data_IF_792462823110
#
_entry.id   IF_792462823110
#
_cell.length_a   1.000
_cell.length_b   1.000
_cell.length_c   1.000
_cell.angle_alpha   90.00
_cell.angle_beta   90.00
_cell.angle_gamma   90.00
#
_symmetry.space_group_name_H-M   'P 1'
#
loop_
_entity.id
_entity.type
_entity.pdbx_description
1 polymer ?
#
# COMPACT_ATOMS: atom_id res chain seq x y z
N UNK A 1 -22.77 8.35 -12.20
CA UNK A 1 -24.41 7.55 -11.67
C UNK A 1 -24.50 6.76 -9.78
N UNK A 2 -23.13 5.55 -10.05
CA UNK A 2 -22.31 5.39 -9.12
C UNK A 2 -21.87 5.94 -8.07
N UNK A 3 -21.05 7.12 -8.25
CA UNK A 3 -20.85 8.18 -7.39
C UNK A 3 -21.40 9.11 -6.75
N UNK A 4 -22.66 9.35 -7.42
CA UNK A 4 -23.89 9.69 -6.44
C UNK A 4 -24.79 8.94 -5.35
N UNK A 5 -24.69 7.41 -5.75
CA UNK A 5 -24.88 6.41 -5.11
C UNK A 5 -24.04 6.15 -3.85
N UNK A 6 -22.83 6.43 -4.58
CA UNK A 6 -22.10 5.96 -3.29
C UNK A 6 -22.17 7.01 -1.91
N UNK A 7 -21.70 8.73 -3.01
CA UNK A 7 -22.06 9.81 -2.17
C UNK A 7 -23.20 9.88 -1.15
N UNK A 8 -24.40 9.26 -2.04
CA UNK A 8 -25.97 9.44 -0.61
C UNK A 8 -25.53 8.17 0.46
N UNK A 9 -25.20 7.25 0.32
CA UNK A 9 -25.33 6.10 0.94
C UNK A 9 -24.20 6.42 1.86
N UNK A 10 -22.74 6.91 1.50
CA UNK A 10 -22.06 7.32 3.13
C UNK A 10 -22.38 8.14 3.25
N UNK A 11 -23.13 9.29 2.99
CA UNK A 11 -23.47 10.89 3.38
C UNK A 11 -24.78 10.66 3.94
N UNK A 12 -25.89 9.45 4.17
CA UNK A 12 -27.09 9.52 4.68
C UNK A 12 -27.51 9.90 5.55
N UNK A 13 -26.53 10.07 6.76
CA UNK A 13 -27.13 10.54 8.10
C UNK A 13 -26.85 12.15 7.83
N UNK A 14 -25.82 12.86 7.12
CA UNK A 14 -26.29 14.31 7.10
C UNK A 14 -27.37 14.73 5.85
N UNK A 15 -28.02 13.97 4.89
CA UNK A 15 -28.77 14.14 3.84
C UNK A 15 -30.50 13.90 4.92
N UNK A 16 -30.07 13.01 5.83
CA UNK A 16 -31.39 13.05 6.74
C UNK A 16 -31.53 14.18 7.49
N UNK A 17 -30.27 13.98 8.27
CA UNK A 17 -30.55 15.04 9.14
C UNK A 17 -30.75 16.91 8.68
N UNK A 18 -30.43 17.34 7.71
CA UNK A 18 -30.61 18.31 6.68
C UNK A 18 -31.87 18.44 6.22
N UNK A 19 -32.32 17.28 5.94
CA UNK A 19 -33.55 17.13 5.87
C UNK A 19 -33.56 17.56 3.72
N UNK A 20 -32.54 16.92 3.62
CA UNK A 20 -32.41 17.04 2.24
C UNK A 20 -32.92 15.80 0.98
N UNK A 21 -33.74 14.66 1.06
CA UNK A 21 -33.85 13.68 0.44
C UNK A 21 -34.60 13.99 -0.96
N UNK A 22 -35.80 14.80 -0.72
CA UNK A 22 -36.42 15.30 -1.81
C UNK A 22 -35.11 16.01 -3.01
N UNK A 23 -34.12 17.01 -2.34
CA UNK A 23 -32.93 17.32 -3.11
C UNK A 23 -32.57 16.33 -4.26
N UNK A 24 -32.01 15.31 -3.24
CA UNK A 24 -31.14 14.51 -3.43
C UNK A 24 -31.87 13.33 -4.50
N UNK A 25 -32.93 12.89 -4.49
CA UNK A 25 -33.74 12.05 -4.95
C UNK A 25 -33.69 12.91 -6.62
N UNK A 26 -34.06 14.34 -6.69
CA UNK A 26 -34.25 14.82 -7.90
C UNK A 26 -33.41 14.87 -8.48
N UNK A 27 -32.33 15.36 -7.53
CA UNK A 27 -30.65 15.16 -8.84
C UNK A 27 -30.74 14.00 -9.18
N UNK A 28 -30.62 13.00 -8.57
CA UNK A 28 -30.53 11.30 -8.69
C UNK A 28 -31.72 10.69 -9.99
N UNK A 29 -32.73 11.66 -10.14
CA UNK A 29 -33.63 11.20 -10.96
C UNK A 29 -33.59 12.04 -12.61
N UNK A 30 -32.59 13.67 -12.16
CA UNK A 30 -31.96 13.94 -13.65
C UNK A 30 -31.08 13.32 -14.08
N UNK A 31 -29.56 12.70 -12.87
CA UNK A 31 -28.82 11.54 -13.64
C UNK A 31 -29.30 10.79 -14.19
N UNK A 32 -29.99 9.98 -13.95
CA UNK A 32 -30.65 8.52 -14.53
C UNK A 32 -31.61 9.30 -16.00
N UNK A 33 -32.58 9.86 -15.92
CA UNK A 33 -32.94 10.32 -17.13
C UNK A 33 -31.57 10.45 -18.60
N UNK A 34 -30.49 11.41 -18.12
CA UNK A 34 -29.62 11.70 -19.12
C UNK A 34 -28.68 10.56 -19.01
N UNK A 35 -28.91 9.74 -18.26
CA UNK A 35 -28.47 8.14 -18.08
C UNK A 35 -28.99 7.21 -19.33
N UNK A 36 -30.07 6.99 -19.45
CA UNK A 36 -31.23 6.80 -19.64
C UNK A 36 -31.60 7.22 -21.16
N UNK A 37 -31.32 8.12 -21.65
CA UNK A 37 -31.80 8.76 -22.95
C UNK A 37 -30.10 8.51 -23.74
N UNK A 38 -29.20 8.34 -23.10
CA UNK A 38 -27.63 8.10 -23.78
C UNK A 38 -27.81 6.86 -24.15
N UNK A 39 -28.08 5.43 -22.75
CA UNK A 39 -27.87 4.31 -23.14
C UNK A 39 -28.95 3.92 -24.28
N UNK A 40 -30.21 4.58 -24.46
CA UNK A 40 -31.23 4.74 -25.32
C UNK A 40 -30.93 4.53 -26.93
N UNK A 41 -30.19 5.79 -26.71
CA UNK A 41 -29.60 6.21 -28.20
C UNK A 41 -28.42 5.30 -28.92
N UNK A 42 -27.19 4.51 -27.90
CA UNK A 42 -26.76 3.65 -27.80
C UNK A 42 -27.06 2.55 -27.95
N UNK A 43 -28.12 2.10 -27.44
CA UNK A 43 -29.14 0.76 -27.74
C UNK A 43 -30.19 0.77 -29.15
N UNK A 44 -30.15 1.96 -29.52
CA UNK A 44 -31.02 2.50 -30.59
C UNK A 44 -30.03 2.01 -31.72
N UNK A 45 -28.92 2.86 -31.66
CA UNK A 45 -28.07 2.29 -33.06
C UNK A 45 -27.31 1.00 -33.06
N UNK A 46 -26.89 0.57 -32.16
CA UNK A 46 -26.75 -0.96 -31.95
C UNK A 46 -27.62 -1.99 -32.54
N UNK A 47 -29.06 -1.75 -32.17
CA UNK A 47 -30.38 -2.46 -32.55
C UNK A 47 -30.35 -2.20 -33.76
N UNK A 48 -30.17 -1.34 -34.84
CA UNK A 48 -30.45 -0.82 -35.87
C UNK A 48 -28.90 -1.98 -37.10
N UNK A 49 -28.02 -2.13 -36.60
CA UNK A 49 -27.28 -2.75 -36.90
C UNK A 49 -27.56 -3.99 -37.61
N UNK A 50 -28.13 -4.51 -36.94
CA UNK A 50 -28.35 -6.27 -37.37
C UNK A 50 -29.60 -6.06 -38.63
N UNK A 51 -30.50 -5.28 -38.24
CA UNK A 51 -31.56 -5.14 -38.90
C UNK A 51 -30.86 -4.94 -41.11
N UNK A 52 -30.16 -3.17 -40.49
CA UNK A 52 -29.31 -3.48 -41.74
C UNK A 52 -28.32 -4.23 -42.96
N UNK A 53 -27.68 -5.06 -42.20
CA UNK A 53 -27.08 -5.73 -42.35
C UNK A 53 -27.52 -7.02 -42.59
N UNK A 54 -28.89 -7.44 -42.89
CA UNK A 54 -29.95 -8.38 -42.90
C UNK A 54 -30.56 -7.35 -44.62
N UNK A 55 -30.68 -6.29 -44.49
CA UNK A 55 -31.29 -5.74 -45.90
C UNK A 55 -30.31 -5.97 -46.72
N UNK A 56 -29.20 -5.45 -46.50
CA UNK A 56 -28.46 -5.21 -47.09
C UNK A 56 -28.16 -6.76 -48.07
N UNK A 57 -27.91 -7.78 -47.20
CA UNK A 57 -27.54 -9.35 -47.56
C UNK A 57 -28.63 -9.75 -48.22
N UNK A 58 -30.43 -9.14 -48.21
CA UNK A 58 -31.09 -9.58 -48.76
C UNK A 58 -31.26 -9.17 -50.10
N UNK A 59 -30.92 -8.01 -50.13
CA UNK A 59 -30.72 -7.41 -51.56
C UNK A 59 -29.40 -7.66 -52.30
N UNK A 60 -28.54 -7.72 -51.88
CA UNK A 60 -27.53 -8.61 -52.57
C UNK A 60 -27.89 -10.07 -53.11
N UNK A 61 -28.80 -10.75 -52.11
CA UNK A 61 -29.46 -12.06 -52.14
C UNK A 61 -29.94 -11.96 -53.78
N UNK A 62 -31.35 -10.80 -53.86
CA UNK A 62 -32.01 -10.85 -54.54
C UNK A 62 -31.69 -10.46 -56.08
N UNK A 63 -30.10 -9.66 -56.11
CA UNK A 63 -29.57 -9.34 -56.92
C UNK A 63 -28.85 -10.61 -57.70
N UNK A 64 -28.37 -11.27 -56.80
CA UNK A 64 -27.36 -12.63 -57.14
C UNK A 64 -28.76 -13.63 -57.92
N UNK A 65 -29.97 -13.55 -57.40
CA UNK A 65 -30.96 -14.44 -57.59
C UNK A 65 -31.62 -14.00 -59.21
N UNK A 66 -31.34 -12.69 -59.44
CA UNK A 66 -31.89 -12.04 -60.62
C UNK A 66 -30.98 -12.35 -61.93
N UNK A 67 -29.52 -11.78 -61.59
CA UNK A 67 -28.49 -11.75 -62.42
C UNK A 67 -28.48 -13.69 -62.64
N UNK A 68 -28.15 -14.18 -62.03
CA UNK A 68 -27.58 -15.40 -61.67
C UNK A 68 -29.54 -16.32 -62.43
N UNK A 69 -29.80 -16.31 -62.36
CA UNK A 69 -31.58 -16.46 -63.02
C UNK A 69 -31.62 -16.02 -64.58
N UNK A 70 -30.69 -14.78 -64.87
CA UNK A 70 -31.23 -14.62 -66.31
C UNK A 70 -29.43 -15.37 -67.25
N UNK A 71 -28.59 -15.36 -65.98
CA UNK A 71 -27.03 -16.42 -66.62
C UNK A 71 -27.60 -17.78 -67.02
N UNK A 72 -28.44 -18.42 -66.31
CA UNK A 72 -28.61 -19.85 -66.74
C UNK A 72 -29.53 -19.72 -67.25
N UNK A 73 -30.77 -18.66 -67.75
CA UNK A 73 -31.63 -18.63 -68.93
C UNK A 73 -30.66 -18.59 -70.58
N UNK A 74 -29.85 -18.09 -70.52
CA UNK A 74 -28.76 -17.45 -71.42
C UNK A 74 -28.11 -18.57 -71.95
N UNK A 75 -27.86 -19.79 -70.63
CA UNK A 75 -26.97 -20.73 -71.06
C UNK A 75 -25.40 -20.65 -70.43
N UNK A 76 -25.31 -19.33 -69.96
CA UNK A 76 -23.83 -18.96 -69.57
C UNK A 76 -23.09 -19.60 -68.06
N UNK A 77 -24.25 -20.37 -67.52
CA UNK A 77 -23.77 -20.83 -66.15
C UNK A 77 -24.47 -21.52 -65.74
N UNK A 78 -24.37 -22.51 -65.28
CA UNK A 78 -25.13 -23.91 -64.79
C UNK A 78 -25.73 -23.35 -63.22
N UNK A 79 -26.87 -24.42 -63.10
CA UNK A 79 -28.01 -24.35 -62.44
C UNK A 79 -27.13 -24.21 -60.45
N UNK A 80 -26.58 -25.21 -60.52
CA UNK A 80 -25.43 -25.54 -59.21
C UNK A 80 -24.74 -24.73 -59.07
N UNK A 81 -24.08 -23.85 -60.03
CA UNK A 81 -23.18 -22.77 -59.54
C UNK A 81 -24.14 -21.76 -59.21
N UNK A 82 -24.72 -21.41 -59.60
CA UNK A 82 -25.90 -19.87 -59.01
C UNK A 82 -26.53 -20.45 -57.68
N UNK A 83 -26.82 -21.92 -57.38
CA UNK A 83 -26.93 -22.02 -56.10
C UNK A 83 -25.95 -22.23 -55.05
N UNK A 84 -24.49 -22.52 -55.26
CA UNK A 84 -23.35 -22.19 -54.51
C UNK A 84 -23.21 -20.73 -54.12
N UNK A 85 -23.25 -19.86 -55.32
CA UNK A 85 -23.08 -18.46 -55.18
C UNK A 85 -24.08 -17.85 -53.86
N UNK A 86 -25.31 -18.11 -53.91
CA UNK A 86 -26.02 -17.84 -52.97
C UNK A 86 -25.93 -18.67 -51.59
N UNK A 87 -25.53 -19.63 -51.35
CA UNK A 87 -25.35 -19.97 -50.26
C UNK A 87 -23.69 -19.01 -49.65
N UNK A 88 -23.08 -19.03 -50.47
CA UNK A 88 -21.35 -18.43 -50.22
C UNK A 88 -21.69 -16.68 -50.09
N UNK A 89 -22.73 -16.15 -50.56
CA UNK A 89 -23.02 -14.88 -49.77
C UNK A 89 -23.35 -14.62 -48.70
N UNK A 90 -24.07 -15.81 -47.96
CA UNK A 90 -24.93 -15.77 -46.85
C UNK A 90 -23.56 -15.99 -45.87
N UNK A 91 -22.86 -17.01 -46.14
CA UNK A 91 -21.80 -17.31 -45.62
C UNK A 91 -20.55 -16.20 -45.45
N UNK A 92 -20.53 -15.32 -46.54
CA UNK A 92 -19.41 -14.26 -46.62
C UNK A 92 -19.97 -13.18 -45.76
N UNK A 93 -21.50 -13.10 -45.09
CA UNK A 93 -21.97 -11.71 -44.09
C UNK A 93 -21.56 -12.05 -42.98
N UNK A 94 -21.51 -13.61 -42.56
CA UNK A 94 -21.61 -14.03 -41.09
C UNK A 94 -19.81 -13.51 -40.29
N UNK A 95 -18.70 -14.12 -40.88
CA UNK A 95 -17.79 -12.89 -40.53
C UNK A 95 -17.18 -11.41 -40.25
N UNK A 96 -17.90 -10.54 -41.25
CA UNK A 96 -17.97 -8.90 -41.04
C UNK A 96 -18.86 -8.48 -40.01
N UNK A 97 -20.03 -9.36 -39.67
CA UNK A 97 -20.55 -9.13 -38.16
C UNK A 97 -19.51 -9.71 -37.34
N UNK A 98 -18.55 -10.65 -36.71
CA UNK A 98 -18.12 -10.99 -36.37
C UNK A 98 -16.71 -10.30 -35.42
N UNK A 99 -15.94 -10.07 -36.87
CA UNK A 99 -14.82 -8.51 -37.19
C UNK A 99 -15.40 -7.39 -36.30
N UNK A 100 -16.48 -6.85 -36.73
CA UNK A 100 -17.60 -5.52 -36.00
C UNK A 100 -17.47 -6.11 -34.48
N UNK A 101 -17.88 -7.09 -33.98
CA UNK A 101 -17.77 -7.16 -32.40
C UNK A 101 -16.94 -7.68 -31.83
N UNK A 102 -15.44 -7.90 -32.38
CA UNK A 102 -14.41 -8.40 -31.76
C UNK A 102 -13.66 -7.12 -31.65
N UNK A 103 -13.40 -6.10 -32.90
CA UNK A 103 -13.02 -4.78 -32.62
C UNK A 103 -13.02 -4.08 -31.22
N UNK A 104 -14.42 -4.26 -30.56
CA UNK A 104 -14.61 -3.62 -29.12
C UNK A 104 -13.49 -4.42 -28.16
N UNK A 105 -13.49 -5.83 -28.58
CA UNK A 105 -12.46 -6.43 -27.60
C UNK A 105 -10.85 -6.39 -27.66
N UNK A 106 -10.99 -6.18 -28.82
CA UNK A 106 -9.65 -5.75 -29.16
C UNK A 106 -9.13 -5.13 -29.07
N UNK A 107 -9.55 -3.72 -28.69
CA UNK A 107 -9.49 -2.26 -27.89
C UNK A 107 -9.23 -2.35 -26.34
N UNK A 108 -10.07 -2.63 -26.10
CA UNK A 108 -10.35 -3.41 -24.73
C UNK A 108 -8.87 -4.11 -24.15
N UNK A 109 -8.63 -5.02 -25.04
CA UNK A 109 -7.00 -6.37 -24.70
C UNK A 109 -5.82 -5.43 -24.66
N UNK A 110 -6.00 -4.38 -25.83
CA UNK A 110 -4.81 -3.98 -25.78
C UNK A 110 -4.27 -2.83 -25.10
N UNK A 111 -5.63 -2.02 -24.02
CA UNK A 111 -5.62 -0.89 -23.53
C UNK A 111 -4.90 -1.77 -21.89
N UNK A 112 -5.59 -3.26 -21.82
CA UNK A 112 -5.22 -4.20 -20.67
C UNK A 112 -3.92 -4.47 -20.84
N UNK A 113 -3.61 -5.08 -21.76
CA UNK A 113 -2.63 -5.53 -22.49
C UNK A 113 -1.30 -4.07 -21.87
N UNK A 114 -1.28 -2.77 -22.04
CA UNK A 114 -0.46 -1.80 -21.95
C UNK A 114 -0.28 -1.77 -20.60
N UNK A 115 -1.28 -2.06 -20.05
CA UNK A 115 -1.11 -1.86 -18.41
C UNK A 115 -0.38 -3.02 -17.49
N UNK A 116 -0.60 -3.71 -17.56
CA UNK A 116 0.25 -4.87 -17.68
C UNK A 116 1.63 -4.61 -18.19
N UNK A 117 1.99 -4.42 -19.27
CA UNK A 117 3.43 -4.27 -19.68
C UNK A 117 3.87 -3.21 -18.81
N UNK A 118 3.18 -1.82 -18.61
CA UNK A 118 3.53 -0.49 -17.72
C UNK A 118 4.09 -1.39 -16.19
N UNK A 119 3.32 -1.94 -15.71
CA UNK A 119 3.85 -2.64 -14.87
C UNK A 119 5.22 -3.26 -14.71
N UNK A 120 5.36 -4.34 -15.80
CA UNK A 120 6.14 -5.43 -16.02
C UNK A 120 7.29 -5.04 -16.57
N UNK A 121 7.31 -3.56 -17.08
CA UNK A 121 8.55 -2.81 -17.54
C UNK A 121 9.49 -1.48 -16.80
N UNK A 122 8.44 -1.93 -15.72
CA UNK A 122 8.95 -0.84 -14.81
C UNK A 122 10.22 -1.26 -13.92
N UNK A 123 11.06 -0.56 -13.99
CA UNK A 123 12.20 -0.66 -13.45
C UNK A 123 12.47 -1.22 -11.66
N UNK A 124 13.04 -2.19 -11.30
CA UNK A 124 13.07 -2.11 -10.15
C UNK A 124 14.62 -1.59 -9.39
N UNK A 125 13.98 -1.05 -8.04
CA UNK A 125 14.84 -0.60 -7.41
C UNK A 125 16.25 -1.53 -7.34
N UNK A 126 17.44 -1.30 -8.25
CA UNK A 126 18.21 -1.58 -8.01
C UNK A 126 19.23 -1.84 -6.34
N UNK A 127 19.97 -2.89 -6.19
CA UNK A 127 20.82 -2.71 -5.12
C UNK A 127 22.30 -2.52 -5.44
N UNK A 128 22.79 -1.69 -4.82
CA UNK A 128 24.36 -1.51 -5.09
C UNK A 128 25.70 -2.74 -5.16
N UNK A 129 24.53 -3.51 -5.16
CA UNK A 129 25.36 -5.43 -5.38
C UNK A 129 24.99 -5.92 -6.58
N UNK A 130 26.22 -6.18 -7.57
CA UNK A 130 25.52 -6.98 -8.69
C UNK A 130 25.18 -8.51 -8.10
N UNK A 131 24.27 -9.14 -9.51
CA UNK A 131 23.54 -9.91 -8.77
C UNK A 131 24.87 -11.08 -8.57
N UNK A 132 25.43 -10.99 -9.24
CA UNK A 132 26.35 -12.25 -9.37
C UNK A 132 26.91 -12.50 -7.76
N UNK A 133 26.67 -11.68 -7.04
CA UNK A 133 27.82 -11.80 -5.73
C UNK A 133 26.08 -12.22 -4.55
N UNK A 134 24.81 -12.17 -4.88
CA UNK A 134 23.24 -12.53 -4.28
C UNK A 134 23.54 -14.06 -3.81
N UNK A 135 24.06 -14.59 -4.69
CA UNK A 135 24.36 -16.33 -4.91
C UNK A 135 25.75 -16.82 -4.01
N UNK A 136 26.15 -15.79 -3.30
CA UNK A 136 27.50 -16.20 -3.06
C UNK A 136 27.21 -16.33 -1.23
N UNK A 137 25.92 -15.93 -0.42
CA UNK A 137 25.75 -15.30 0.56
C UNK A 137 24.36 -16.25 1.62
N UNK A 138 23.63 -16.97 0.84
CA UNK A 138 23.25 -17.85 1.85
C UNK A 138 24.07 -19.34 2.70
N UNK A 139 25.63 -19.17 3.08
CA UNK A 139 25.95 -19.67 3.93
C UNK A 139 26.70 -18.60 4.96
N UNK A 140 26.09 -17.62 4.92
CA UNK A 140 26.28 -16.00 5.58
C UNK A 140 25.17 -15.69 6.75
N UNK A 141 24.13 -16.89 6.75
CA UNK A 141 22.84 -16.38 7.93
C UNK A 141 23.69 -17.31 9.23
N UNK A 142 24.43 -17.78 9.82
CA UNK A 142 25.71 -17.74 10.89
C UNK A 142 27.14 -17.20 11.11
N UNK A 143 27.36 -15.93 10.72
CA UNK A 143 28.71 -15.33 11.09
C UNK A 143 28.63 -13.24 11.47
N UNK A 144 27.86 -13.29 12.37
CA UNK A 144 28.35 -11.55 12.97
C UNK A 144 28.21 -12.00 14.89
N UNK A 145 28.79 -12.92 14.96
CA UNK A 145 29.20 -12.88 16.29
C UNK A 145 30.76 -12.74 16.25
N UNK A 146 31.62 -11.61 16.66
CA UNK A 146 32.81 -11.37 16.85
C UNK A 146 33.44 -10.31 16.02
N UNK A 147 32.55 -8.97 15.76
CA UNK A 147 33.74 -8.28 15.44
C UNK A 147 33.83 -7.38 16.40
N UNK A 148 35.16 -7.06 17.21
CA UNK A 148 35.54 -7.01 18.39
C UNK A 148 34.71 -5.66 19.29
N UNK A 149 34.50 -5.07 20.08
CA UNK A 149 34.52 -4.26 21.15
C UNK A 149 35.30 -3.02 20.35
N UNK A 150 35.39 -2.49 19.71
CA UNK A 150 35.76 -0.74 18.52
C UNK A 150 34.54 0.07 19.37
N UNK A 151 34.73 0.95 20.48
CA UNK A 151 33.73 1.92 20.78
C UNK A 151 33.03 2.50 19.57
N UNK A 152 31.85 1.97 18.69
CA UNK A 152 30.95 2.09 17.73
C UNK A 152 30.14 3.23 18.41
N UNK A 153 30.67 5.07 18.85
CA UNK A 153 29.77 5.86 18.82
C UNK A 153 29.12 6.41 17.51
N UNK A 154 29.10 5.56 16.50
CA UNK A 154 27.55 5.92 15.25
C UNK A 154 27.41 4.32 14.70
N UNK A 155 26.57 3.98 15.28
CA UNK A 155 25.60 2.47 15.00
C UNK A 155 24.88 3.08 13.77
N UNK A 156 24.08 4.34 13.53
CA UNK A 156 23.53 4.90 12.19
C UNK A 156 23.99 6.47 12.19
N UNK A 157 24.15 6.80 10.92
CA UNK A 157 24.46 7.93 10.85
C UNK A 157 24.32 8.47 9.70
N UNK A 158 23.83 9.97 9.30
CA UNK A 158 22.74 10.67 8.56
C UNK A 158 23.97 11.31 7.84
N UNK A 159 24.69 11.29 6.77
CA UNK A 159 25.42 12.32 6.36
C UNK A 159 25.32 12.68 5.09
N UNK A 160 24.85 14.43 5.38
CA UNK A 160 24.30 15.32 4.04
C UNK A 160 23.30 14.91 3.28
N UNK A 161 22.24 13.95 4.05
CA UNK A 161 20.97 13.58 3.38
C UNK A 161 20.56 14.81 2.88
N UNK A 162 20.34 14.62 1.14
CA UNK A 162 19.34 15.37 0.60
C UNK A 162 17.88 14.23 0.16
N UNK A 163 16.79 14.54 -0.14
CA UNK A 163 15.76 13.96 -0.48
C UNK A 163 14.50 14.46 -1.34
N UNK A 164 13.89 13.99 -2.54
CA UNK A 164 13.23 14.93 -2.96
C UNK A 164 12.48 13.24 -3.76
N UNK A 165 10.65 13.90 -3.54
CA UNK A 165 9.85 12.56 -4.00
C UNK A 165 9.62 12.62 -5.35
N UNK A 166 9.79 13.88 -5.60
CA UNK A 166 9.88 14.32 -7.33
C UNK A 166 11.15 15.67 -7.97
N UNK A 167 11.69 15.29 -8.57
CA UNK A 167 12.89 16.22 -9.35
C UNK A 167 12.95 17.58 -8.68
N UNK A 168 11.52 18.20 -9.43
CA UNK A 168 11.40 19.44 -9.29
C UNK A 168 11.22 20.45 -7.66
N UNK A 169 10.76 18.79 -6.31
CA UNK A 169 10.76 19.39 -5.11
C UNK A 169 10.93 18.75 -4.05
N UNK A 170 12.46 19.60 -3.40
CA UNK A 170 13.40 19.46 -2.69
C UNK A 170 12.65 19.48 -1.12
N UNK A 171 12.52 17.93 -0.62
CA UNK A 171 11.81 17.70 1.09
C UNK A 171 12.96 17.56 2.08
N UNK A 172 14.34 17.18 1.73
CA UNK A 172 15.18 17.46 2.33
C UNK A 172 16.33 17.66 1.54
N UNK A 173 17.09 18.43 2.50
CA UNK A 173 18.64 19.07 1.69
C UNK A 173 19.83 18.88 2.34
N UNK A 174 19.54 18.95 4.21
CA UNK A 174 20.82 18.67 4.56
C UNK A 174 21.13 18.03 5.65
N UNK A 175 20.36 16.92 5.95
CA UNK A 175 20.72 16.03 7.05
C UNK A 175 21.51 15.66 7.82
N UNK A 176 21.60 15.37 9.13
CA UNK A 176 23.07 15.17 9.82
C UNK A 176 22.64 14.87 11.08
N UNK A 177 23.09 13.54 11.57
CA UNK A 177 23.22 13.38 12.71
C UNK A 177 23.53 11.98 13.32
N UNK A 178 24.09 11.44 13.99
CA UNK A 178 24.48 10.22 14.78
C UNK A 178 23.44 9.73 15.81
N UNK A 179 23.27 8.51 15.82
CA UNK A 179 22.74 7.64 16.49
C UNK A 179 23.70 6.27 17.36
N UNK A 180 23.52 6.72 18.66
CA UNK A 180 24.61 5.15 19.10
C UNK A 180 23.46 3.88 19.44
N UNK A 181 23.89 2.75 19.68
CA UNK A 181 23.43 1.61 20.03
C UNK A 181 22.71 1.67 21.26
N UNK A 182 21.48 1.48 21.06
CA UNK A 182 20.19 1.37 22.25
C UNK A 182 19.69 2.79 22.98
N UNK A 183 20.16 3.84 21.66
CA UNK A 183 19.56 5.17 21.78
C UNK A 183 18.04 5.26 21.45
N UNK A 184 17.20 5.82 22.36
CA UNK A 184 15.96 6.28 21.91
C UNK A 184 15.81 7.53 21.45
N UNK A 185 16.00 8.04 20.10
CA UNK A 185 15.17 8.45 19.33
C UNK A 185 13.86 9.06 18.82
N UNK A 186 13.42 10.21 19.19
CA UNK A 186 12.02 11.01 19.54
C UNK A 186 12.07 11.86 17.91
N UNK A 187 11.28 12.01 17.13
CA UNK A 187 11.04 12.38 15.62
C UNK A 187 9.92 13.19 16.40
N UNK A 188 9.83 14.38 16.63
CA UNK A 188 8.45 15.42 16.18
C UNK A 188 8.86 16.65 15.50
N UNK A 189 7.42 17.23 15.54
CA UNK A 189 7.30 18.01 14.21
C UNK A 189 5.88 18.26 13.70
N UNK A 190 5.30 19.65 13.00
CA UNK A 190 4.05 19.19 12.47
C UNK A 190 3.71 18.29 11.82
N UNK A 191 2.46 18.21 10.87
CA UNK A 191 2.13 17.47 10.01
C UNK A 191 2.92 17.91 8.86
N UNK A 192 3.22 16.51 7.82
CA UNK A 192 4.06 16.96 6.41
C UNK A 192 5.24 17.72 7.10
N UNK A 193 5.95 17.50 8.45
CA UNK A 193 7.33 18.21 8.56
C UNK A 193 8.47 17.03 7.97
N UNK A 194 8.09 16.06 7.48
CA UNK A 194 9.03 15.01 6.83
C UNK A 194 9.21 13.73 7.88
N UNK A 195 8.42 13.09 8.72
CA UNK A 195 8.88 12.48 10.14
C UNK A 195 9.01 10.95 9.31
N UNK A 196 7.48 10.95 8.50
CA UNK A 196 7.59 9.33 7.53
C UNK A 196 8.71 9.86 6.70
N UNK A 197 8.93 10.36 5.80
CA UNK A 197 10.56 10.48 4.90
C UNK A 197 11.64 9.55 5.79
N UNK A 198 11.80 10.43 6.53
CA UNK A 198 13.18 10.05 7.46
C UNK A 198 12.87 8.50 7.43
N UNK A 199 11.71 7.81 8.21
CA UNK A 199 11.42 6.54 8.45
C UNK A 199 11.86 5.59 7.00
N UNK A 200 10.83 6.30 5.74
CA UNK A 200 10.92 5.42 4.63
C UNK A 200 12.66 5.18 4.16
N UNK A 201 13.43 6.49 4.51
CA UNK A 201 14.56 6.33 3.76
C UNK A 201 15.52 5.48 4.77
N UNK A 202 15.41 5.46 6.27
CA UNK A 202 16.16 4.40 7.07
C UNK A 202 15.41 2.77 6.84
N UNK A 203 14.66 2.72 6.39
CA UNK A 203 14.35 1.42 6.02
C UNK A 203 14.42 1.27 4.53
N UNK A 204 14.99 2.06 3.86
CA UNK A 204 14.82 2.20 2.35
C UNK A 204 14.26 1.51 1.26
N UNK A 205 12.88 2.27 1.56
CA UNK A 205 11.81 2.77 0.55
C UNK A 205 11.98 3.64 -0.55
N UNK A 206 13.00 4.57 -0.12
CA UNK A 206 13.34 5.32 -1.49
C UNK A 206 14.89 5.33 -0.94
N UNK A 207 16.07 5.59 -2.06
CA UNK A 207 17.17 6.11 -1.63
C UNK A 207 17.14 7.53 -1.87
N UNK A 208 18.67 8.03 -1.32
CA UNK A 208 18.75 9.51 -0.85
C UNK A 208 19.52 10.30 -2.20
N UNK A 209 18.92 11.34 -2.41
CA UNK A 209 19.04 12.03 -3.41
C UNK A 209 20.27 12.44 -3.60
N UNK A 210 20.93 12.54 -2.62
CA UNK A 210 22.44 12.84 -2.22
C UNK A 210 23.09 12.77 -0.99
N UNK A 211 23.81 12.19 -0.28
CA UNK A 211 24.63 12.08 0.50
C UNK A 211 24.38 10.70 1.35
N UNK A 212 24.57 10.06 2.20
CA UNK A 212 24.80 8.67 2.79
C UNK A 212 23.82 8.26 3.70
N UNK A 213 23.09 7.37 4.09
CA UNK A 213 22.66 6.36 5.29
C UNK A 213 23.57 5.78 5.66
N UNK A 214 24.14 5.72 6.96
CA UNK A 214 25.61 4.59 7.32
C UNK A 214 24.96 3.52 8.29
N UNK A 215 24.71 2.10 8.36
CA UNK A 215 24.91 1.03 9.34
C UNK A 215 26.04 0.47 9.44
N UNK A 216 26.55 1.02 11.02
CA UNK A 216 27.92 0.77 11.42
C UNK A 216 28.87 1.03 10.50
N UNK A 217 28.94 2.04 10.12
CA UNK A 217 29.98 2.66 9.12
C UNK A 217 29.62 1.91 7.36
N UNK A 218 29.01 1.29 6.94
CA UNK A 218 28.75 1.00 6.07
C UNK A 218 27.32 1.52 5.75
N UNK A 219 27.35 2.28 3.79
CA UNK A 219 26.25 2.77 3.43
C UNK A 219 25.08 1.42 2.90
N UNK A 220 23.86 2.19 3.54
CA UNK A 220 22.63 1.03 3.46
C UNK A 220 22.26 0.74 1.90
N UNK A 221 22.78 1.51 1.29
CA UNK A 221 22.69 1.10 -0.30
C UNK A 221 23.56 -0.50 -0.68
N UNK A 222 24.70 -0.12 0.17
CA UNK A 222 25.73 -1.80 0.14
C UNK A 222 25.17 -2.73 0.63
N UNK A 223 23.92 -3.13 1.40
CA UNK A 223 23.59 -3.90 2.30
C UNK A 223 22.43 -4.21 1.58
N UNK A 224 22.07 -5.80 1.53
CA UNK A 224 21.55 -6.68 0.82
C UNK A 224 19.84 -6.17 1.62
N UNK A 225 18.66 -5.65 0.97
CA UNK A 225 17.54 -4.97 1.71
C UNK A 225 16.60 -6.26 2.68
N UNK A 226 16.81 -7.20 2.21
CA UNK A 226 16.43 -8.43 2.88
C UNK A 226 17.31 -8.20 4.30
N UNK A 227 18.56 -8.27 4.45
CA UNK A 227 19.28 -8.55 5.69
C UNK A 227 19.14 -6.88 6.12
N UNK A 228 18.95 -5.50 5.28
CA UNK A 228 19.03 -4.53 5.94
C UNK A 228 17.76 -5.00 6.67
N UNK A 229 16.72 -4.61 6.26
CA UNK A 229 14.79 -5.01 7.05
C UNK A 229 14.88 -5.82 7.67
N UNK A 230 15.56 -7.32 8.24
CA UNK A 230 15.78 -8.18 8.57
C UNK A 230 16.10 -7.90 10.37
N UNK A 231 17.13 -6.76 9.92
CA UNK A 231 17.75 -5.71 11.65
C UNK A 231 16.44 -4.60 11.91
N UNK A 232 15.44 -4.69 11.26
CA UNK A 232 14.55 -3.69 11.48
C UNK A 232 13.37 -4.11 11.71
N UNK A 233 12.56 -3.36 12.98
CA UNK A 233 10.94 -3.58 12.69
C UNK A 233 10.22 -2.21 13.18
N UNK A 234 8.84 -2.45 12.13
CA UNK A 234 8.21 -1.55 12.34
C UNK A 234 6.71 -1.87 12.84
N UNK A 235 6.20 -0.80 13.85
CA UNK A 235 5.31 -0.50 14.12
C UNK A 235 4.42 0.41 13.93
N UNK A 236 3.49 0.11 12.89
CA UNK A 236 2.65 1.28 12.98
C UNK A 236 1.27 1.59 13.45
N UNK A 237 0.78 2.74 13.41
CA UNK A 237 -0.47 3.37 13.90
C UNK A 237 -1.27 2.09 13.16
N UNK A 238 -1.50 2.76 12.07
CA UNK A 238 -2.42 1.52 11.10
C UNK A 238 -2.16 0.63 11.35
N UNK A 239 -2.14 -0.68 12.07
CA UNK A 239 -2.07 -1.63 11.68
C UNK A 239 -2.85 -3.43 11.32
N UNK A 240 -2.04 -3.65 10.19
CA UNK A 240 -1.85 -4.60 9.23
C UNK A 240 -2.10 -6.25 9.63
N UNK A 241 -2.74 -6.74 9.45
CA UNK A 241 -2.10 -8.21 9.33
C UNK A 241 -3.45 -8.76 8.46
N UNK A 242 -2.90 -10.21 8.28
CA UNK A 242 -3.03 -10.96 7.21
C UNK A 242 -4.43 -12.20 7.18
N UNK A 243 -4.68 -12.27 6.27
CA UNK A 243 -6.18 -13.54 6.33
C UNK A 243 -5.34 -14.74 6.63
N UNK A 244 -5.54 -15.32 7.17
CA UNK A 244 -4.88 -16.65 8.16
C UNK A 244 -5.05 -16.87 9.65
N UNK A 245 -4.17 -17.60 10.53
CA UNK A 245 -4.74 -17.82 11.55
C UNK A 245 -3.54 -16.46 12.42
N UNK A 246 -4.31 -16.39 13.86
CA UNK A 246 -3.48 -15.65 14.56
C UNK A 246 -1.88 -16.35 15.05
N UNK A 247 -1.76 -17.45 14.73
CA UNK A 247 -0.77 -18.18 15.51
C UNK A 247 0.68 -17.64 13.79
N UNK A 248 -0.11 -17.77 12.23
CA UNK A 248 0.51 -17.63 11.41
C UNK A 248 0.73 -16.08 11.41
N UNK A 249 -0.12 -15.20 11.55
CA UNK A 249 0.20 -13.78 11.79
C UNK A 249 1.18 -13.33 13.01
N UNK A 250 1.17 -14.18 13.57
CA UNK A 250 2.21 -13.89 14.86
C UNK A 250 3.64 -14.70 14.30
N UNK A 251 3.77 -15.89 13.68
CA UNK A 251 4.79 -16.35 12.83
C UNK A 251 5.37 -15.60 12.03
N UNK A 252 4.73 -14.75 11.19
CA UNK A 252 4.91 -14.02 10.06
C UNK A 252 6.56 -12.81 10.91
N UNK A 253 6.55 -12.82 12.08
CA UNK A 253 7.97 -11.95 13.02
C UNK A 253 9.23 -12.86 12.48
N UNK A 254 9.09 -14.03 12.36
CA UNK A 254 10.07 -14.79 12.56
C UNK A 254 9.60 -16.57 11.95
N UNK A 255 9.87 -16.93 10.89
CA UNK A 255 9.19 -17.72 10.33
C UNK A 255 9.36 -18.80 10.77
N UNK A 256 10.71 -18.99 11.13
CA UNK A 256 11.62 -20.19 11.65
C UNK A 256 11.36 -20.69 13.39
N UNK A 257 10.42 -19.97 13.94
CA UNK A 257 9.80 -19.99 15.03
C UNK A 257 9.39 -20.95 15.45
N UNK A 258 9.36 -21.35 16.82
CA UNK A 258 8.15 -22.05 17.38
C UNK A 258 7.16 -21.82 18.03
N UNK A 259 6.21 -22.44 17.92
CA UNK A 259 4.91 -22.80 18.78
C UNK A 259 5.02 -21.64 20.20
N UNK A 260 5.89 -22.28 20.91
CA UNK A 260 6.58 -21.71 22.14
C UNK A 260 6.86 -20.40 22.32
N UNK A 261 8.09 -20.31 21.06
CA UNK A 261 8.50 -18.68 20.94
C UNK A 261 7.25 -17.90 20.59
N UNK A 262 6.69 -18.21 19.87
CA UNK A 262 5.31 -17.18 19.83
C UNK A 262 4.48 -16.95 20.17
N UNK A 263 4.11 -18.03 21.67
CA UNK A 263 3.31 -17.82 22.71
C UNK A 263 4.04 -17.45 23.76
N UNK A 264 5.47 -16.93 24.03
CA UNK A 264 6.48 -16.00 24.65
C UNK A 264 6.37 -14.42 23.91
N UNK A 265 6.02 -14.87 22.38
CA UNK A 265 6.03 -12.87 22.28
C UNK A 265 5.07 -12.17 22.60
N UNK A 266 3.82 -13.28 22.36
CA UNK A 266 2.46 -12.92 22.56
C UNK A 266 2.08 -12.56 23.87
N UNK A 267 2.93 -13.50 25.09
CA UNK A 267 2.62 -13.02 26.79
C UNK A 267 3.53 -11.75 26.82
N UNK A 268 4.76 -11.27 26.38
CA UNK A 268 5.64 -10.44 26.50
C UNK A 268 4.72 -8.84 25.85
N UNK A 269 4.06 -9.25 24.92
CA UNK A 269 2.97 -8.17 24.41
C UNK A 269 1.62 -8.01 24.62
N UNK A 270 1.35 -8.89 26.15
CA UNK A 270 0.18 -8.71 26.57
C UNK A 270 -1.19 -9.45 25.14
N UNK A 271 -0.90 -9.91 24.55
CA UNK A 271 -1.79 -10.60 23.57
C UNK A 271 -2.33 -11.74 24.27
N UNK A 272 -1.75 -12.86 24.88
CA UNK A 272 -1.63 -14.05 25.34
C UNK A 272 -3.49 -14.06 25.91
N UNK A 273 -3.36 -12.87 26.65
CA UNK A 273 -4.56 -12.96 27.35
C UNK A 273 -5.65 -12.87 26.82
N UNK A 274 -5.97 -12.13 25.96
CA UNK A 274 -7.05 -11.98 24.70
C UNK A 274 -7.19 -13.15 24.01
N UNK A 275 -6.27 -13.93 23.35
CA UNK A 275 -5.99 -14.91 22.25
C UNK A 275 -6.24 -16.13 22.91
N UNK A 276 -6.00 -16.45 24.16
CA UNK A 276 -6.65 -17.64 24.80
C UNK A 276 -8.20 -17.65 25.49
N UNK A 277 -9.17 -16.50 25.09
CA UNK A 277 -10.23 -16.23 25.49
C UNK A 277 -11.08 -16.52 24.18
N UNK A 278 -10.34 -16.87 22.96
CA UNK A 278 -11.21 -16.55 21.54
C UNK A 278 -11.08 -18.12 22.08
N UNK A 279 -12.33 -18.94 21.00
CA UNK A 279 -13.40 -19.71 20.93
C UNK A 279 -11.89 -21.26 20.53
N UNK A 280 -10.90 -20.60 19.41
CA UNK A 280 -10.03 -21.29 18.93
C UNK A 280 -8.83 -20.99 19.46
N UNK A 281 -8.31 -19.69 20.21
CA UNK A 281 -7.02 -19.72 20.66
C UNK A 281 -6.49 -19.01 19.47
N UNK A 282 -5.22 -18.95 19.14
CA UNK A 282 -4.19 -19.21 18.37
C UNK A 282 -4.75 -19.61 17.00
N UNK A 283 -5.50 -20.68 16.78
CA UNK A 283 -6.18 -21.06 15.56
C UNK A 283 -7.14 -20.27 15.09
N UNK A 284 -7.59 -19.11 15.71
CA UNK A 284 -8.82 -18.20 15.69
C UNK A 284 -8.42 -17.69 14.19
N UNK A 285 -8.94 -17.92 12.96
CA UNK A 285 -8.95 -17.23 11.75
C UNK A 285 -9.31 -15.44 11.72
N UNK A 286 -8.44 -15.03 11.14
CA UNK A 286 -8.86 -13.44 10.52
C UNK A 286 -9.10 -13.27 9.43
N UNK A 287 -9.92 -12.48 8.96
CA UNK A 287 -10.12 -12.06 7.77
C UNK A 287 -9.57 -11.12 7.24
N UNK A 288 -9.09 -10.43 6.21
CA UNK A 288 -8.58 -9.52 5.65
C UNK A 288 -8.61 -8.20 6.09
N UNK A 289 -10.33 -7.77 6.83
CA UNK A 289 -10.75 -6.85 7.71
C UNK A 289 -10.39 -6.95 8.91
N UNK A 290 -10.23 -7.87 9.54
CA UNK A 290 -9.79 -8.21 11.11
C UNK A 290 -10.92 -7.49 11.69
N UNK A 291 -12.37 -8.11 11.26
CA UNK A 291 -13.34 -7.42 11.76
C UNK A 291 -13.90 -8.08 12.95
N UNK A 292 -13.15 -9.40 13.06
CA UNK A 292 -13.69 -9.96 14.83
C UNK A 292 -12.65 -9.86 15.72
N UNK A 293 -11.68 -8.62 15.76
CA UNK A 293 -10.49 -8.61 16.78
C UNK A 293 -10.74 -6.47 16.78
N UNK A 294 -10.50 -6.14 18.15
CA UNK A 294 -10.52 -4.80 17.77
C UNK A 294 -9.06 -4.27 17.77
N UNK A 295 -9.30 -2.83 17.30
CA UNK A 295 -8.52 -2.00 16.57
C UNK A 295 -6.80 -1.91 18.02
N UNK A 296 -7.21 -2.26 19.39
CA UNK A 296 -6.49 -2.28 20.54
C UNK A 296 -5.49 -3.75 20.80
N UNK A 297 -6.55 -5.21 19.74
CA UNK A 297 -6.33 -6.27 19.75
C UNK A 297 -5.28 -6.25 18.57
N UNK A 298 -5.64 -5.66 17.52
CA UNK A 298 -4.13 -6.05 16.14
C UNK A 298 -3.41 -5.18 16.80
N UNK A 299 -2.97 -3.86 17.52
CA UNK A 299 -1.96 -3.23 17.94
C UNK A 299 -0.66 -4.52 18.67
N UNK A 300 -1.58 -4.91 19.76
CA UNK A 300 -0.77 -5.51 20.49
C UNK A 300 -0.40 -7.09 19.73
N UNK A 301 -1.07 -7.18 18.93
CA UNK A 301 -0.47 -8.70 18.06
C UNK A 301 0.66 -8.27 17.17
N UNK A 302 0.39 -6.71 16.51
CA UNK A 302 1.64 -6.57 16.29
C UNK A 302 3.22 -6.35 16.67
N UNK A 303 2.46 -5.97 18.30
CA UNK A 303 3.97 -5.78 19.25
C UNK A 303 4.32 -6.95 19.26
N UNK A 304 3.50 -8.06 19.47
CA UNK A 304 4.30 -9.00 19.46
C UNK A 304 4.85 -10.08 18.51
N UNK A 305 4.31 -9.50 17.04
CA UNK A 305 5.08 -10.11 16.14
C UNK A 305 7.08 -8.83 15.92
N UNK A 306 6.37 -8.53 16.30
CA UNK A 306 8.34 -6.98 16.78
C UNK A 306 8.97 -7.84 17.77
N UNK A 307 8.46 -8.16 18.87
CA UNK A 307 8.90 -8.99 19.99
C UNK A 307 9.45 -10.15 19.72
N UNK A 308 8.91 -11.47 18.19
CA UNK A 308 9.39 -12.35 18.04
C UNK A 308 10.51 -12.39 17.45
N UNK A 309 10.25 -10.99 16.05
CA UNK A 309 11.41 -10.83 15.01
C UNK A 309 12.75 -10.26 15.54
N UNK A 310 12.41 -10.00 17.10
CA UNK A 310 13.37 -9.26 17.84
C UNK A 310 14.61 -8.63 17.26
N UNK A 311 14.49 -7.39 16.42
CA UNK A 311 15.36 -6.55 15.92
C UNK A 311 16.38 -6.01 16.61
N UNK A 312 17.19 -5.36 16.08
CA UNK A 312 18.59 -4.38 16.67
C UNK A 312 18.29 -3.18 16.93
N UNK A 313 17.24 -2.87 15.56
CA UNK A 313 16.52 -1.48 15.54
C UNK A 313 14.85 -1.02 15.00
N UNK A 314 13.97 -0.48 16.04
CA UNK A 314 12.87 -0.29 16.27
C UNK A 314 12.38 0.58 15.63
N UNK A 315 11.10 0.97 14.77
CA UNK A 315 10.76 2.19 14.47
C UNK A 315 9.09 1.89 14.83
N UNK A 316 8.90 3.27 15.87
CA UNK A 316 7.36 3.25 16.28
C UNK A 316 6.94 4.41 15.45
N UNK A 317 5.55 4.01 14.99
CA UNK A 317 4.58 5.31 14.96
C UNK A 317 3.73 5.12 16.04
N UNK A 318 3.93 6.14 16.92
CA UNK A 318 3.40 6.00 17.95
C UNK A 318 1.34 7.03 17.60
N UNK A 319 0.62 6.38 17.49
CA UNK A 319 -0.69 7.13 17.55
C UNK A 319 -2.10 6.02 17.98
N UNK A 320 -2.48 6.13 19.38
CA UNK A 320 -3.54 5.07 20.43
C UNK A 320 -4.68 6.08 20.14
N UNK A 321 -5.25 6.56 18.36
CA UNK A 321 -6.92 6.88 18.94
C UNK A 321 -7.51 5.90 18.78
N UNK A 322 -8.59 5.95 19.23
CA UNK A 322 -9.83 5.00 19.38
C UNK A 322 -9.79 3.65 20.40
N UNK A 323 -9.08 3.85 21.43
CA UNK A 323 -8.48 2.09 21.96
C UNK A 323 -9.26 2.61 23.52
N UNK A 324 -9.73 1.82 24.33
CA UNK A 324 -10.26 1.55 25.59
C UNK A 324 -8.74 1.70 26.14
N UNK A 325 -9.34 2.57 27.87
CA UNK A 325 -7.92 3.05 28.33
C UNK A 325 -7.76 1.48 28.93
N UNK A 326 -8.00 0.32 29.81
CA UNK A 326 -7.60 -0.61 29.68
C UNK A 326 -6.48 -1.26 28.58
N UNK A 327 -7.09 -1.10 27.30
CA UNK A 327 -5.95 -1.99 26.35
C UNK A 327 -5.57 -0.93 25.94
N UNK A 328 -4.89 0.73 25.90
CA UNK A 328 -3.77 1.33 26.15
C UNK A 328 -3.18 1.29 26.75
N UNK A 329 -2.88 1.06 28.07
CA UNK A 329 -2.36 0.84 29.00
C UNK A 329 -1.65 -0.72 28.88
N UNK A 330 -2.60 -1.49 28.52
CA UNK A 330 -1.45 -3.08 27.97
C UNK A 330 -0.64 -2.57 27.01
N UNK A 331 -0.74 -1.62 26.09
CA UNK A 331 -0.16 -1.55 24.58
C UNK A 331 0.91 -0.54 25.03
N UNK A 332 0.80 0.30 25.79
CA UNK A 332 2.22 1.37 26.36
C UNK A 332 3.30 0.13 27.24
N UNK A 333 2.50 -0.24 27.98
CA UNK A 333 3.19 -1.59 28.93
C UNK A 333 4.39 -2.63 27.29
N UNK A 334 3.54 -3.21 26.58
CA UNK A 334 4.09 -3.67 26.14
C UNK A 334 5.59 -2.90 25.20
N UNK A 335 5.11 -1.80 24.69
CA UNK A 335 5.98 -0.68 24.04
C UNK A 335 6.93 -0.59 24.69
N UNK A 336 6.85 -0.17 25.75
CA UNK A 336 8.03 0.24 26.59
C UNK A 336 8.81 -1.18 26.83
N UNK A 337 8.33 -2.41 27.10
CA UNK A 337 9.39 -3.38 27.12
C UNK A 337 9.69 -3.92 25.68
N UNK A 338 8.90 -3.70 25.15
CA UNK A 338 9.85 -3.45 23.49
C UNK A 338 11.08 -2.49 23.42
N UNK A 339 10.81 -1.21 24.23
CA UNK A 339 11.86 -0.50 23.60
C UNK A 339 13.03 -0.91 24.20
N UNK A 340 13.68 -1.44 25.16
CA UNK A 340 14.55 -1.84 26.19
C UNK A 340 15.50 -2.43 25.43
N UNK A 341 16.81 -1.76 25.35
CA UNK A 341 17.94 -2.66 24.91
C UNK A 341 18.10 -2.72 23.32
N UNK A 342 17.12 -1.60 22.87
CA UNK A 342 16.90 -1.29 21.14
C UNK A 342 17.69 0.00 21.16
N UNK A 343 17.83 0.10 20.00
CA UNK A 343 18.04 1.23 18.77
C UNK A 343 16.56 1.70 18.53
N UNK A 344 16.06 2.43 18.80
CA UNK A 344 14.77 3.59 18.64
C UNK A 344 14.39 4.40 17.97
N UNK A 345 13.71 4.57 17.12
CA UNK A 345 12.78 5.83 16.12
C UNK A 345 11.48 5.60 16.39
N UNK A 346 11.55 6.54 17.50
CA UNK A 346 9.66 7.15 17.53
C UNK A 346 9.03 8.45 16.79
N UNK A 347 8.28 8.13 15.91
CA UNK A 347 7.51 9.60 16.08
C UNK A 347 6.50 9.49 17.17
N UNK A 348 7.00 10.40 18.01
CA UNK A 348 6.44 10.99 19.30
C UNK A 348 5.35 11.43 19.50
N UNK A 349 3.87 11.21 19.14
CA UNK A 349 2.83 12.30 19.88
C UNK A 349 2.45 12.21 21.43
N UNK A 350 3.60 11.34 22.25
CA UNK A 350 2.76 11.59 23.75
C UNK A 350 4.16 12.15 24.58
N UNK A 351 3.79 12.81 25.81
CA UNK A 351 4.83 13.26 26.25
C UNK A 351 6.02 12.45 27.22
N UNK A 352 5.26 11.32 27.49
CA UNK A 352 6.50 10.71 28.44
C UNK A 352 7.32 9.69 27.42
N UNK A 353 6.95 9.62 26.36
CA UNK A 353 7.88 8.70 24.78
C UNK A 353 8.85 9.86 24.37
N UNK A 354 8.65 11.16 24.30
CA UNK A 354 9.41 12.76 23.60
C UNK A 354 10.20 12.74 25.22
N UNK A 355 9.68 12.51 26.48
CA UNK A 355 10.60 13.00 27.64
C UNK A 355 11.80 12.08 28.03
N UNK A 356 11.41 10.26 28.10
CA UNK A 356 11.75 9.41 28.03
C UNK A 356 13.65 9.08 26.82
N UNK A 357 13.46 9.88 25.70
CA UNK A 357 14.43 10.00 24.56
C UNK A 357 14.98 10.43 25.25
N UNK A 358 16.42 9.84 24.56
CA UNK A 358 17.93 9.88 24.47
C UNK A 358 18.19 11.46 24.17
N UNK A 359 17.61 11.42 22.44
CA UNK A 359 17.81 12.30 21.82
C UNK A 359 16.36 13.31 20.76
N UNK A 360 16.08 14.20 20.92
CA UNK A 360 15.05 14.43 20.42
C UNK A 360 14.70 15.42 18.52
N UNK A 361 14.82 14.69 17.82
CA UNK A 361 14.77 15.56 16.62
C UNK A 361 13.70 16.27 16.01
N UNK A 362 13.68 17.17 15.74
CA UNK A 362 12.74 18.50 15.73
C UNK A 362 12.58 18.20 13.67
N UNK A 363 11.71 18.65 13.77
CA UNK A 363 11.32 18.37 12.35
C UNK A 363 10.76 19.54 12.00
N UNK A 364 11.20 20.60 10.85
CA UNK A 364 10.04 21.77 10.16
C UNK A 364 10.99 21.50 8.72
N UNK A 365 9.68 21.26 7.78
CA UNK A 365 10.10 21.31 6.09
C UNK A 365 11.05 20.45 5.56
N UNK A 366 11.02 19.68 6.05
CA UNK A 366 11.87 18.04 5.94
C UNK A 366 13.32 17.99 6.72
N UNK A 367 13.53 19.32 7.32
CA UNK A 367 14.91 19.46 7.76
C UNK A 367 15.15 19.24 8.66
N UNK A 368 16.01 18.83 10.05
CA UNK A 368 16.21 18.88 11.73
C UNK A 368 16.28 20.04 11.92
N UNK A 369 16.01 20.84 12.51
CA UNK A 369 15.36 22.41 12.92
C UNK A 369 15.73 22.58 14.53
N UNK A 370 15.89 21.71 15.30
CA UNK A 370 16.75 21.62 16.43
C UNK A 370 17.03 19.98 16.89
N UNK A 371 17.67 19.97 17.79
CA UNK A 371 18.50 18.98 18.14
C UNK A 371 19.33 18.03 19.61
N UNK A 372 18.45 17.72 20.42
CA UNK A 372 18.88 17.41 21.48
C UNK A 372 18.00 16.59 22.38
N UNK A 373 18.03 16.64 24.16
CA UNK A 373 17.17 16.03 25.03
C UNK A 373 16.15 17.06 25.19
N UNK A 374 14.88 16.69 26.08
CA UNK A 374 13.80 17.49 26.82
C UNK A 374 13.96 18.51 27.36
N UNK A 375 15.54 18.37 28.15
CA UNK A 375 15.40 19.55 29.28
C UNK A 375 16.17 20.69 28.42
N UNK A 376 17.15 20.52 27.07
CA UNK A 376 18.04 21.10 26.73
C UNK A 376 16.84 21.92 25.66
N UNK A 377 15.69 21.43 25.04
CA UNK A 377 15.10 22.01 23.73
C UNK A 377 14.09 23.00 24.43
N UNK A 378 13.60 22.37 25.42
CA UNK A 378 12.63 23.23 26.57
C UNK A 378 13.44 24.83 27.00
N UNK A 379 14.46 24.74 27.31
CA UNK A 379 15.41 25.65 27.78
C UNK A 379 15.90 26.70 26.52
N UNK A 380 15.97 26.16 25.58
CA UNK A 380 16.08 27.03 23.84
C UNK A 380 15.00 27.96 23.65
N UNK A 381 13.45 27.35 24.22
CA UNK A 381 12.39 28.17 24.23
C UNK A 381 12.28 28.46 22.48
N UNK A 382 12.78 27.32 21.96
CA UNK A 382 12.25 27.51 20.04
C UNK A 382 11.02 26.54 19.79
N UNK A 383 10.89 25.93 18.69
CA UNK A 383 9.72 25.12 17.68
C UNK A 383 9.28 23.71 18.72
N UNK A 384 10.73 23.58 19.48
CA UNK A 384 9.83 22.59 20.36
C UNK A 384 8.90 22.60 21.89
N UNK A 385 9.73 23.84 22.31
CA UNK A 385 8.90 24.27 23.25
C UNK A 385 7.56 24.85 22.89
N UNK A 386 7.30 25.50 21.89
CA UNK A 386 6.29 25.97 21.00
C UNK A 386 5.11 24.90 21.22
N UNK A 387 5.87 23.71 20.56
CA UNK A 387 5.09 22.33 20.35
C UNK A 387 4.80 21.70 21.46
N UNK A 388 5.55 21.67 22.46
CA UNK A 388 4.93 20.93 23.87
C UNK A 388 4.28 21.69 24.84
N UNK A 389 4.39 23.34 24.62
CA UNK A 389 3.51 24.26 25.12
C UNK A 389 1.62 24.00 24.58
N UNK A 390 1.96 23.73 23.46
CA UNK A 390 0.09 23.65 22.51
C UNK A 390 0.00 22.39 23.07
N UNK A 391 0.76 21.29 22.99
CA UNK A 391 0.19 19.89 23.34
C UNK A 391 -0.28 19.40 24.38
N UNK A 392 0.84 19.60 25.65
CA UNK A 392 0.95 19.08 26.53
C UNK A 392 1.16 19.82 27.79
N UNK A 393 1.13 21.68 27.49
CA UNK A 393 0.94 22.39 28.72
C UNK A 393 -0.28 22.89 28.96
N UNK A 394 -2.06 21.73 29.21
CA UNK A 394 -3.01 22.39 29.86
C UNK A 394 -3.08 22.08 31.56
#
# INVERSE_FOLDING_TARGET
>A
MNDQIEENYAGHAVIKTFNHEASAEKEFAKRNDNFYKSAWKAQFVSTLIYPTMRFVNNLDYLAMAVIGGLKVISGTVNLGDVQAMLQYTNQFAQPITNISNMLNTIQATVASAERIFEVLDEKEMTDGIPVSEKVADESSKKAVSNLGATDKTDFINFDQVAFSYNENQSLMTDVNFSVEVGQMIAIVGPTGAGKTTMINLLERFYDVTSGKILLEGKDIREIDREQLRGRMAMVLQETWLFSGTIMDNLQYGRLEATQEEVIQAAKMAHADEFITTLPQGYQTLLNEAASNISQGQRQLLTIARAFLANPEILILDEATSSVDTRTERLIQSAMNRLLKGRTSFVVAHRLSTIRDANQILVMENGNIVEMGNHESLLKENGLYASLYNSQFAK
#
